data_IF_735633725636
#
_entry.id   IF_735633725636
#
_cell.length_a   1.000
_cell.length_b   1.000
_cell.length_c   1.000
_cell.angle_alpha   90.00
_cell.angle_beta   90.00
_cell.angle_gamma   90.00
#
_symmetry.space_group_name_H-M   'P 1'
#
loop_
_entity.id
_entity.type
_entity.pdbx_description
1 polymer ?
#
# COMPACT_ATOMS: atom_id res chain seq x y z
N UNK A 1 -12.22 -59.45 -3.75
CA UNK A 1 -11.63 -57.70 -3.02
C UNK A 1 -10.71 -57.13 -3.52
N UNK A 2 -10.93 -56.02 -4.53
CA UNK A 2 -10.60 -55.48 -5.07
C UNK A 2 -10.97 -54.17 -4.65
N UNK A 3 -9.48 -53.70 -4.22
CA UNK A 3 -9.13 -52.51 -3.81
C UNK A 3 -9.39 -51.14 -4.51
N UNK A 4 -10.21 -50.62 -4.40
CA UNK A 4 -10.46 -49.03 -5.15
C UNK A 4 -9.14 -48.13 -4.43
N UNK A 5 -8.42 -47.84 -5.17
CA UNK A 5 -7.55 -46.70 -4.31
C UNK A 5 -8.51 -45.04 -5.37
N UNK A 6 -8.77 -44.69 -4.07
CA UNK A 6 -9.10 -43.24 -4.43
C UNK A 6 -8.23 -42.50 -4.48
N UNK A 7 -8.17 -41.80 -5.66
CA UNK A 7 -6.93 -40.78 -5.83
C UNK A 7 -7.54 -39.71 -5.53
N UNK A 8 -6.90 -39.11 -3.81
CA UNK A 8 -7.25 -37.85 -3.55
C UNK A 8 -6.79 -37.20 -4.83
N UNK A 9 -7.86 -35.85 -4.82
CA UNK A 9 -7.44 -35.14 -5.70
C UNK A 9 -6.52 -34.17 -5.34
N UNK A 10 -5.34 -33.75 -6.06
CA UNK A 10 -3.85 -32.92 -6.02
C UNK A 10 -4.86 -31.73 -5.34
N UNK A 11 -4.70 -31.22 -4.39
CA UNK A 11 -4.84 -29.54 -4.11
C UNK A 11 -3.82 -28.96 -4.56
N UNK A 12 -3.90 -29.01 -6.23
CA UNK A 12 -2.73 -27.62 -6.52
C UNK A 12 -3.01 -26.42 -5.48
N UNK A 13 -2.18 -25.93 -4.91
CA UNK A 13 -2.47 -24.34 -4.67
C UNK A 13 -2.76 -23.33 -5.01
N UNK A 14 -3.64 -22.59 -4.40
CA UNK A 14 -4.61 -21.53 -5.38
C UNK A 14 -3.06 -20.49 -5.49
N UNK A 15 -3.63 -19.72 -6.81
CA UNK A 15 -2.44 -19.06 -7.05
C UNK A 15 -2.99 -17.88 -5.99
N UNK A 16 -1.87 -17.49 -5.20
CA UNK A 16 -2.37 -15.94 -4.86
C UNK A 16 -3.02 -14.77 -5.75
N UNK A 17 -4.16 -14.35 -5.38
CA UNK A 17 -4.63 -13.39 -6.19
C UNK A 17 -5.13 -11.61 -4.99
N UNK A 18 -5.37 -11.10 -5.69
CA UNK A 18 -5.81 -9.92 -5.71
C UNK A 18 -7.25 -9.29 -5.04
N UNK A 19 -7.02 -9.05 -4.08
CA UNK A 19 -8.90 -8.44 -3.46
C UNK A 19 -9.54 -7.54 -3.98
N UNK A 20 -9.11 -7.21 -5.35
CA UNK A 20 -10.03 -6.82 -6.16
C UNK A 20 -10.44 -7.54 -7.85
N UNK A 21 -11.64 -6.85 -8.01
CA UNK A 21 -11.56 -7.63 -9.71
C UNK A 21 -10.61 -7.87 -10.39
N UNK A 22 -10.41 -8.28 -11.52
CA UNK A 22 -8.99 -7.51 -12.73
C UNK A 22 -10.49 -7.35 -13.99
N UNK A 23 -9.77 -6.38 -14.79
CA UNK A 23 -10.62 -6.45 -15.89
C UNK A 23 -10.43 -7.26 -17.01
N UNK A 24 -11.04 -7.60 -17.50
CA UNK A 24 -10.48 -8.77 -19.31
C UNK A 24 -10.16 -7.38 -20.00
N UNK A 25 -9.03 -7.86 -20.80
CA UNK A 25 -9.02 -6.97 -21.82
C UNK A 25 -9.74 -6.45 -22.95
N UNK A 26 -10.25 -5.55 -23.55
CA UNK A 26 -10.79 -5.66 -24.72
C UNK A 26 -10.46 -4.78 -25.81
N UNK A 27 -10.89 -5.06 -26.76
CA UNK A 27 -10.37 -4.61 -28.24
C UNK A 27 -10.15 -3.34 -28.40
N UNK A 28 -10.68 -2.29 -27.17
CA UNK A 28 -11.11 -1.19 -27.93
C UNK A 28 -9.71 -0.26 -28.44
N UNK A 29 -9.17 -0.37 -29.24
CA UNK A 29 -8.10 0.60 -29.94
C UNK A 29 -6.89 0.56 -29.39
N UNK A 30 -6.07 0.48 -30.47
CA UNK A 30 -4.44 0.84 -29.94
C UNK A 30 -4.43 1.88 -29.65
N UNK A 31 -4.15 2.73 -28.60
CA UNK A 31 -3.11 4.10 -28.74
C UNK A 31 -1.66 3.84 -28.44
N UNK A 32 -2.00 4.19 -29.71
CA UNK A 32 -0.10 4.25 -30.08
C UNK A 32 1.06 5.31 -28.94
N UNK A 33 0.27 6.04 -28.82
CA UNK A 33 1.20 7.10 -27.39
C UNK A 33 1.46 6.61 -26.36
N UNK A 34 2.41 5.01 -26.56
CA UNK A 34 3.42 5.01 -25.47
C UNK A 34 4.15 5.99 -25.40
N UNK A 35 4.16 7.16 -24.50
CA UNK A 35 5.41 8.05 -24.73
C UNK A 35 6.55 7.18 -24.05
N UNK A 36 8.06 7.79 -24.45
CA UNK A 36 9.44 7.28 -23.59
C UNK A 36 9.01 7.36 -22.08
N UNK A 37 9.62 6.42 -21.70
CA UNK A 37 9.79 6.12 -19.82
C UNK A 37 10.54 7.28 -19.45
N UNK A 38 10.67 7.88 -18.43
CA UNK A 38 12.08 8.48 -17.70
C UNK A 38 12.32 7.74 -17.16
N UNK A 39 13.90 8.13 -17.15
CA UNK A 39 15.40 7.28 -16.77
C UNK A 39 15.10 6.78 -15.38
N UNK A 40 15.48 5.14 -15.22
CA UNK A 40 15.20 5.16 -14.03
C UNK A 40 16.44 5.34 -13.04
N UNK A 41 15.61 5.59 -11.79
CA UNK A 41 16.41 6.00 -10.94
C UNK A 41 17.01 5.04 -9.78
N UNK A 42 18.68 4.98 -9.81
CA UNK A 42 18.93 3.44 -9.45
C UNK A 42 19.13 4.09 -7.86
N UNK A 43 19.75 5.01 -7.29
CA UNK A 43 19.83 5.25 -6.09
C UNK A 43 18.94 6.18 -5.58
N UNK A 44 18.21 6.48 -4.18
CA UNK A 44 18.03 7.30 -3.67
C UNK A 44 18.26 7.43 -2.34
N UNK A 45 18.55 8.82 -1.64
CA UNK A 45 18.59 9.23 -0.71
C UNK A 45 17.52 10.13 0.02
N UNK A 46 17.02 9.96 0.74
CA UNK A 46 15.88 10.70 1.35
C UNK A 46 16.10 11.30 2.53
N UNK A 47 15.99 13.18 2.48
CA UNK A 47 15.90 13.68 3.77
C UNK A 47 14.13 13.85 4.00
N UNK A 48 14.37 13.71 5.58
CA UNK A 48 13.38 13.50 5.96
C UNK A 48 12.78 14.60 6.43
N UNK A 49 11.23 14.89 6.33
CA UNK A 49 10.18 16.46 5.44
C UNK A 49 10.60 16.84 7.08
N UNK A 50 10.91 16.37 8.17
CA UNK A 50 10.81 16.48 9.76
C UNK A 50 12.60 16.83 9.63
N UNK A 51 13.46 17.24 8.91
CA UNK A 51 14.87 17.32 9.63
C UNK A 51 15.49 16.96 10.31
N UNK A 52 15.51 17.76 11.56
CA UNK A 52 16.11 17.09 12.37
C UNK A 52 15.53 17.45 13.99
N UNK A 53 14.17 17.78 13.67
CA UNK A 53 12.99 17.55 14.59
C UNK A 53 13.31 16.52 15.54
N UNK A 54 13.53 16.42 16.82
CA UNK A 54 13.11 15.91 18.17
C UNK A 54 12.65 14.04 17.88
N UNK A 55 12.62 13.51 18.65
CA UNK A 55 12.17 12.03 19.13
C UNK A 55 11.02 12.40 18.50
N UNK A 56 9.64 12.91 18.45
CA UNK A 56 8.53 12.73 17.70
C UNK A 56 7.99 13.22 16.68
N UNK A 57 9.23 13.63 15.63
CA UNK A 57 9.17 14.15 14.48
C UNK A 57 7.49 14.25 14.06
N UNK A 58 7.46 15.85 14.49
CA UNK A 58 5.27 16.05 14.98
C UNK A 58 5.28 17.45 13.95
N UNK A 59 6.92 17.98 13.91
CA UNK A 59 7.04 19.89 13.39
C UNK A 59 7.73 19.36 11.97
N UNK A 60 6.88 20.22 10.78
CA UNK A 60 7.31 19.53 9.15
C UNK A 60 8.50 20.73 9.53
N UNK A 61 10.20 20.51 9.08
CA UNK A 61 10.76 21.59 8.68
C UNK A 61 10.37 22.14 7.23
N UNK A 62 10.84 23.40 6.92
CA UNK A 62 9.86 23.93 5.76
C UNK A 62 11.37 23.60 4.81
N UNK A 63 12.38 23.52 5.15
CA UNK A 63 12.74 23.53 4.13
C UNK A 63 13.60 21.62 3.79
N UNK A 64 13.65 21.32 4.91
CA UNK A 64 13.78 19.53 4.60
C UNK A 64 12.64 19.15 3.78
N UNK A 65 11.60 19.81 4.10
CA UNK A 65 10.17 19.33 3.21
C UNK A 65 10.27 19.89 1.66
N UNK A 66 10.92 21.27 1.70
CA UNK A 66 10.90 21.29 0.32
C UNK A 66 12.07 19.97 -0.66
N UNK A 67 13.61 20.00 0.45
CA UNK A 67 14.35 18.95 -0.53
C UNK A 67 13.52 17.71 -0.42
N UNK A 68 12.89 17.20 0.51
CA UNK A 68 12.10 15.96 0.26
C UNK A 68 11.37 16.19 -0.97
N UNK A 69 10.43 16.75 -1.21
CA UNK A 69 9.54 17.42 -2.28
C UNK A 69 10.19 16.86 -3.48
N UNK A 70 11.81 18.15 -3.52
CA UNK A 70 12.35 17.69 -4.67
C UNK A 70 12.95 16.46 -4.94
N UNK A 71 13.19 15.91 -3.97
CA UNK A 71 14.14 14.37 -4.67
C UNK A 71 12.95 13.49 -4.77
N UNK A 72 11.49 13.54 -4.14
CA UNK A 72 10.45 12.36 -4.65
C UNK A 72 9.91 12.87 -5.43
N UNK A 73 10.15 13.95 -6.48
CA UNK A 73 8.92 14.53 -7.57
C UNK A 73 9.50 13.62 -8.76
N UNK A 74 10.44 13.33 -9.30
CA UNK A 74 10.93 12.52 -10.20
C UNK A 74 9.97 10.82 -10.19
N UNK A 75 10.14 10.50 -9.04
CA UNK A 75 9.67 8.90 -8.68
C UNK A 75 8.01 8.96 -8.62
N UNK A 76 7.73 10.20 -7.90
CA UNK A 76 6.39 10.26 -7.56
C UNK A 76 5.39 10.72 -9.19
N UNK A 77 5.89 11.55 -9.79
CA UNK A 77 5.67 11.93 -11.29
C UNK A 77 5.34 10.18 -11.78
N UNK A 78 6.30 9.58 -12.03
CA UNK A 78 6.58 8.07 -12.57
C UNK A 78 5.38 7.02 -12.39
N UNK A 79 5.27 7.20 -10.75
CA UNK A 79 4.00 6.57 -10.10
C UNK A 79 2.72 6.76 -10.33
N UNK A 80 2.32 8.19 -10.18
CA UNK A 80 1.25 8.69 -10.86
C UNK A 80 1.14 8.10 -12.43
N UNK A 81 2.01 8.29 -13.82
CA UNK A 81 1.64 8.28 -14.62
C UNK A 81 1.39 6.59 -14.82
N UNK A 82 1.78 5.75 -14.61
CA UNK A 82 1.77 4.31 -14.27
C UNK A 82 0.05 4.23 -13.82
N UNK A 83 0.11 4.66 -12.66
CA UNK A 83 -1.30 4.72 -11.94
C UNK A 83 -2.64 4.67 -12.22
N UNK A 84 -2.14 6.44 -13.05
CA UNK A 84 -3.45 6.66 -13.99
C UNK A 84 -3.73 6.09 -15.49
N UNK A 85 -2.55 5.55 -15.99
CA UNK A 85 -2.66 4.42 -16.82
C UNK A 85 -3.29 2.61 -16.47
N UNK A 86 -3.26 2.38 -15.66
CA UNK A 86 -3.70 0.88 -14.96
C UNK A 86 -5.00 1.26 -14.36
N UNK A 87 -5.50 2.27 -13.86
CA UNK A 87 -6.74 3.18 -13.53
C UNK A 87 -7.35 2.73 -15.19
N UNK A 88 -7.04 3.32 -16.58
CA UNK A 88 -7.47 3.75 -17.23
C UNK A 88 -7.72 2.14 -18.08
N UNK A 89 -6.97 1.54 -17.89
CA UNK A 89 -7.14 -0.12 -18.39
C UNK A 89 -8.30 -0.88 -17.25
N UNK A 90 -8.51 -0.49 -16.03
CA UNK A 90 -8.95 -0.95 -15.30
C UNK A 90 -10.64 -0.21 -16.11
N UNK A 91 -10.77 1.02 -15.97
CA UNK A 91 -12.18 1.32 -16.25
C UNK A 91 -12.48 0.98 -18.17
N UNK A 92 -11.23 0.76 -18.68
CA UNK A 92 -12.20 0.43 -19.99
C UNK A 92 -11.79 -0.87 -20.54
N UNK A 93 -10.74 -1.32 -20.23
CA UNK A 93 -9.93 -2.80 -21.02
C UNK A 93 -9.39 -2.57 -22.16
N UNK A 94 -8.68 -1.19 -22.48
CA UNK A 94 -7.57 -0.88 -23.38
C UNK A 94 -6.11 -1.33 -23.41
N UNK A 95 -5.72 -2.39 -24.15
CA UNK A 95 -4.92 -3.18 -24.28
C UNK A 95 -3.44 -2.43 -24.04
N UNK A 96 -3.49 -1.17 -24.90
CA UNK A 96 -2.60 -0.07 -24.93
C UNK A 96 -2.22 0.03 -23.76
N UNK A 97 -2.82 1.06 -22.98
CA UNK A 97 -2.64 1.22 -21.76
C UNK A 97 -2.19 -0.23 -21.12
N UNK A 98 -2.54 -1.22 -20.81
CA UNK A 98 -1.74 -2.10 -20.03
C UNK A 98 -0.22 -2.35 -20.59
N UNK A 99 -0.30 -2.57 -21.97
CA UNK A 99 0.93 -2.23 -23.04
C UNK A 99 2.23 -1.64 -22.37
N UNK A 100 1.53 -0.44 -22.17
CA UNK A 100 2.25 0.90 -21.95
C UNK A 100 3.16 0.86 -20.16
N UNK A 101 1.74 0.95 -19.61
CA UNK A 101 2.18 0.27 -18.36
C UNK A 101 3.48 -0.55 -17.97
N UNK A 102 3.19 -2.01 -18.42
CA UNK A 102 4.36 -3.16 -18.64
C UNK A 102 5.74 -2.34 -19.40
N UNK A 103 5.61 -1.52 -20.60
CA UNK A 103 6.77 -1.17 -20.98
C UNK A 103 7.51 -0.09 -20.17
N UNK A 104 6.97 0.55 -19.20
CA UNK A 104 7.71 1.50 -18.45
C UNK A 104 8.07 0.90 -17.46
N UNK A 105 7.60 0.10 -16.80
CA UNK A 105 8.04 -1.01 -15.35
C UNK A 105 9.27 -1.67 -16.04
N UNK A 106 8.75 -2.20 -17.24
CA UNK A 106 10.28 -3.11 -18.17
C UNK A 106 11.52 -1.94 -18.11
N UNK A 107 11.51 -0.68 -18.15
CA UNK A 107 12.62 0.05 -18.62
C UNK A 107 12.58 -0.05 -17.38
N UNK A 108 12.47 0.44 -15.95
CA UNK A 108 12.65 0.77 -14.49
C UNK A 108 13.54 -0.45 -14.16
N UNK A 109 13.16 -1.70 -14.82
CA UNK A 109 13.34 -3.02 -14.16
C UNK A 109 14.72 -3.49 -14.71
N UNK A 110 15.02 -2.98 -16.42
CA UNK A 110 16.67 -3.00 -16.66
C UNK A 110 17.12 -2.29 -16.17
N UNK A 111 16.87 -1.22 -15.80
CA UNK A 111 17.75 0.39 -15.61
C UNK A 111 17.52 0.15 -13.92
N UNK A 112 17.21 -0.82 -13.24
CA UNK A 112 17.69 -1.28 -11.79
C UNK A 112 17.32 -0.52 -11.30
N UNK A 113 16.38 0.31 -11.23
CA UNK A 113 15.17 1.35 -10.50
C UNK A 113 15.50 1.22 -9.24
N UNK A 114 15.41 2.08 -8.09
CA UNK A 114 15.21 1.91 -7.06
C UNK A 114 15.97 0.34 -5.95
N UNK A 115 17.23 0.14 -6.69
CA UNK A 115 17.87 -0.69 -5.82
C UNK A 115 18.75 -1.01 -5.04
N UNK A 116 19.19 0.35 -4.53
CA UNK A 116 20.13 1.30 -4.04
C UNK A 116 19.58 2.52 -3.26
N UNK A 117 19.20 1.52 -1.69
CA UNK A 117 18.68 3.17 -0.44
C UNK A 117 19.59 3.13 0.34
N UNK A 118 20.33 4.52 -0.10
CA UNK A 118 21.50 5.02 0.79
C UNK A 118 21.36 5.45 2.29
N UNK A 119 19.51 5.57 2.96
CA UNK A 119 19.33 5.56 4.08
C UNK A 119 18.36 5.13 4.25
N UNK A 120 17.94 5.32 5.58
CA UNK A 120 16.52 4.73 6.00
C UNK A 120 14.70 5.04 5.40
N UNK A 121 15.49 6.48 5.56
CA UNK A 121 13.67 7.37 4.51
C UNK A 121 13.58 6.70 3.11
N UNK A 122 14.52 6.51 2.36
CA UNK A 122 14.49 5.79 0.79
C UNK A 122 14.10 4.96 0.82
N UNK A 123 14.31 3.63 1.91
CA UNK A 123 13.80 2.28 2.00
C UNK A 123 12.47 2.43 2.44
N UNK A 124 11.48 3.80 3.36
CA UNK A 124 10.33 3.83 3.51
C UNK A 124 9.91 4.49 2.37
N UNK A 125 10.31 5.28 1.76
CA UNK A 125 9.78 5.66 0.63
C UNK A 125 9.54 4.57 -0.84
N UNK A 126 10.51 3.51 -1.18
CA UNK A 126 10.97 2.53 -1.79
C UNK A 126 9.72 1.58 -1.44
N UNK A 127 8.71 1.37 -0.27
CA UNK A 127 8.07 0.46 0.10
C UNK A 127 6.70 1.11 -0.25
N UNK A 128 6.15 2.55 -0.30
CA UNK A 128 5.22 2.89 -0.97
C UNK A 128 5.45 3.60 -2.44
N UNK A 129 6.33 3.09 -3.04
CA UNK A 129 6.50 3.54 -4.19
C UNK A 129 5.93 2.14 -4.51
N UNK A 130 6.63 0.92 -4.14
CA UNK A 130 6.63 -0.29 -4.46
C UNK A 130 5.20 -0.98 -4.67
N UNK A 131 4.59 -0.61 -3.57
CA UNK A 131 3.18 -0.53 -3.53
C UNK A 131 2.03 -0.26 -4.70
N UNK A 132 2.40 0.96 -4.64
CA UNK A 132 1.67 1.58 -5.90
C UNK A 132 2.09 0.97 -7.03
N UNK A 133 3.25 0.65 -7.13
CA UNK A 133 3.70 0.30 -8.72
C UNK A 133 3.08 -1.40 -8.80
N UNK A 134 3.07 -2.31 -7.72
CA UNK A 134 2.79 -3.70 -7.92
C UNK A 134 1.60 -4.05 -8.18
N UNK A 135 0.44 -2.77 -7.94
CA UNK A 135 -0.71 -2.66 -7.34
C UNK A 135 -1.27 -2.18 -8.96
N UNK A 136 -0.49 -1.14 -9.59
CA UNK A 136 -0.95 -1.18 -10.77
C UNK A 136 -0.58 -1.95 -11.71
N UNK A 137 0.57 -2.95 -11.62
CA UNK A 137 0.83 -4.04 -12.66
C UNK A 137 -0.39 -5.02 -12.51
N UNK A 138 -1.02 -5.34 -11.58
CA UNK A 138 -1.99 -6.27 -10.63
C UNK A 138 -3.17 -5.99 -11.83
N UNK A 139 -3.60 -4.76 -12.13
CA UNK A 139 -4.74 -3.80 -12.55
C UNK A 139 -4.28 -4.37 -13.78
N UNK A 140 -3.32 -4.49 -14.41
CA UNK A 140 -3.11 -4.63 -15.79
C UNK A 140 -3.03 -5.71 -16.38
N UNK A 141 -2.45 -6.87 -15.51
CA UNK A 141 -1.32 -8.40 -15.83
C UNK A 141 -2.51 -9.48 -16.54
N UNK A 142 -4.16 -9.25 -16.25
CA UNK A 142 -4.76 -9.94 -17.42
C UNK A 142 -4.47 -9.46 -18.90
N UNK A 143 -4.31 -8.44 -19.58
CA UNK A 143 -3.83 -8.07 -20.66
C UNK A 143 -2.40 -8.33 -21.26
N UNK A 144 -1.45 -8.39 -19.94
CA UNK A 144 -0.13 -8.34 -20.34
C UNK A 144 0.64 -9.90 -19.75
N UNK A 145 0.14 -11.07 -19.15
CA UNK A 145 1.32 -11.51 -18.05
C UNK A 145 1.30 -12.62 -19.24
N UNK A 146 1.60 -12.34 -20.18
CA UNK A 146 1.94 -13.58 -21.30
C UNK A 146 3.25 -12.81 -22.04
N UNK A 147 3.34 -11.47 -21.76
CA UNK A 147 4.33 -11.18 -22.38
C UNK A 147 5.73 -11.22 -21.59
N UNK A 148 6.97 -11.61 -22.38
CA UNK A 148 8.35 -11.72 -21.85
C UNK A 148 8.58 -10.78 -20.68
N UNK A 149 8.36 -9.38 -20.90
CA UNK A 149 8.64 -8.16 -19.71
C UNK A 149 7.89 -8.61 -18.91
N UNK A 150 6.93 -9.26 -18.37
CA UNK A 150 6.10 -9.34 -17.10
C UNK A 150 6.81 -9.95 -16.23
N UNK A 151 7.46 -11.25 -16.77
CA UNK A 151 8.86 -12.15 -15.81
C UNK A 151 9.66 -11.30 -15.03
N UNK A 152 9.95 -10.53 -16.15
CA UNK A 152 11.40 -9.38 -16.06
C UNK A 152 10.89 -8.67 -14.91
N UNK A 153 10.02 -7.99 -14.86
CA UNK A 153 9.06 -6.60 -13.97
C UNK A 153 9.08 -7.25 -12.76
N UNK A 154 8.39 -8.47 -12.71
CA UNK A 154 7.71 -9.37 -11.12
C UNK A 154 9.24 -9.94 -10.82
N UNK A 155 10.26 -10.46 -11.20
CA UNK A 155 11.55 -10.21 -10.59
C UNK A 155 12.06 -9.53 -10.33
N UNK A 156 12.12 -8.14 -10.75
CA UNK A 156 12.83 -6.82 -10.21
C UNK A 156 12.05 -6.49 -8.86
N UNK A 157 10.43 -6.31 -9.20
CA UNK A 157 9.60 -6.01 -8.03
C UNK A 157 10.49 -7.11 -6.42
N UNK A 158 10.06 -8.55 -6.94
CA UNK A 158 10.66 -9.63 -5.94
C UNK A 158 11.93 -9.37 -5.26
N UNK A 159 12.81 -9.09 -6.07
CA UNK A 159 14.18 -8.65 -5.32
C UNK A 159 13.95 -7.29 -4.85
N UNK A 160 13.47 -6.27 -5.06
CA UNK A 160 13.06 -5.05 -4.36
C UNK A 160 12.36 -4.98 -2.99
N UNK A 161 11.23 -5.90 -2.92
CA UNK A 161 10.94 -6.42 -1.65
C UNK A 161 11.53 -7.26 -0.94
N UNK A 162 11.80 -8.54 -1.48
CA UNK A 162 12.63 -8.98 -0.60
C UNK A 162 13.84 -8.28 0.51
N UNK A 163 14.74 -7.53 -0.41
CA UNK A 163 15.79 -6.40 0.21
C UNK A 163 15.37 -5.95 1.13
N UNK A 164 13.96 -5.45 0.76
CA UNK A 164 13.19 -3.85 1.63
C UNK A 164 12.71 -4.72 3.13
N UNK A 165 12.65 -6.34 2.76
CA UNK A 165 12.14 -6.96 4.03
C UNK A 165 12.88 -7.41 5.02
N UNK A 166 14.52 -7.83 4.38
CA UNK A 166 15.52 -7.86 4.73
C UNK A 166 16.22 -6.74 5.76
N UNK A 167 16.01 -5.79 5.51
CA UNK A 167 16.53 -3.98 5.44
C UNK A 167 15.89 -4.00 7.25
N UNK A 168 14.35 -3.75 6.83
CA UNK A 168 13.21 -3.94 8.35
C UNK A 168 13.41 -4.92 9.19
N UNK A 169 13.56 -6.26 8.92
CA UNK A 169 13.83 -7.42 9.93
C UNK A 169 15.03 -7.30 10.43
N UNK A 170 16.40 -6.38 9.53
CA UNK A 170 18.04 -6.27 10.49
C UNK A 170 17.75 -4.96 11.08
N UNK A 171 16.65 -4.05 10.89
CA UNK A 171 16.78 -3.14 12.05
C UNK A 171 15.73 -3.02 12.63
N UNK A 172 14.50 -4.12 13.23
CA UNK A 172 13.18 -4.06 13.52
C UNK A 172 13.39 -3.49 15.27
N UNK A 173 14.62 -3.59 15.76
CA UNK A 173 15.22 -3.60 17.56
C UNK A 173 15.44 -2.05 17.66
N UNK A 174 16.86 -1.66 16.48
CA UNK A 174 16.67 -0.19 16.23
C UNK A 174 16.18 1.30 15.95
N UNK A 175 15.10 0.24 14.79
CA UNK A 175 14.51 1.69 14.33
C UNK A 175 12.90 1.51 14.43
N UNK A 176 12.75 2.41 14.81
CA UNK A 176 11.61 2.21 15.39
C UNK A 176 10.43 2.82 14.38
N UNK A 177 10.83 2.67 13.29
CA UNK A 177 10.32 2.46 11.74
C UNK A 177 9.93 1.59 11.22
N UNK A 178 10.86 0.40 11.45
CA UNK A 178 10.86 -1.02 11.44
C UNK A 178 9.78 -1.69 12.21
N UNK A 179 8.94 -0.50 12.66
CA UNK A 179 7.86 -1.25 13.66
C UNK A 179 6.36 -0.81 13.72
N UNK A 180 6.31 1.29 13.10
CA UNK A 180 5.10 1.51 12.76
C UNK A 180 4.67 1.24 11.35
N UNK A 181 4.17 2.29 11.14
CA UNK A 181 3.29 2.54 9.99
C UNK A 181 4.19 2.68 8.91
N UNK A 182 5.70 2.31 8.73
CA UNK A 182 6.46 2.27 7.69
C UNK A 182 6.29 0.65 7.28
N UNK A 183 6.38 -0.23 8.61
CA UNK A 183 6.48 -1.48 8.35
C UNK A 183 5.55 -2.18 7.62
N UNK A 184 4.00 -1.28 8.04
CA UNK A 184 2.44 -1.68 7.40
C UNK A 184 3.26 -1.18 5.65
N UNK A 185 2.97 -0.42 5.54
CA UNK A 185 3.48 -0.01 4.06
C UNK A 185 4.48 -0.99 3.16
N UNK A 186 5.39 -1.43 3.67
CA UNK A 186 6.36 -2.97 3.14
C UNK A 186 5.56 -4.13 3.68
N UNK A 187 4.72 -4.42 4.13
CA UNK A 187 3.83 -5.82 4.12
C UNK A 187 2.62 -5.42 3.23
N UNK A 188 2.37 -4.01 2.53
CA UNK A 188 0.99 -3.43 1.41
C UNK A 188 2.37 -4.43 0.02
N UNK A 189 3.64 -3.24 0.33
CA UNK A 189 4.67 -3.64 -1.10
C UNK A 189 4.50 -5.45 -0.90
N UNK A 190 4.84 -6.05 -0.08
CA UNK A 190 5.44 -7.57 0.06
C UNK A 190 3.95 -8.41 -0.52
N UNK A 191 2.74 -7.88 0.08
CA UNK A 191 1.58 -8.67 -0.02
C UNK A 191 1.12 -8.39 -1.42
N UNK A 192 1.06 -7.45 -2.38
CA UNK A 192 0.73 -7.27 -3.55
C UNK A 192 2.06 -7.47 -4.53
N UNK A 193 3.35 -7.48 -4.23
CA UNK A 193 4.22 -8.31 -4.93
C UNK A 193 4.24 -10.14 -4.86
N UNK A 194 3.50 -10.53 -3.96
CA UNK A 194 3.57 -12.02 -3.91
C UNK A 194 2.61 -11.98 -4.84
N UNK A 195 1.26 -11.66 -4.63
CA UNK A 195 0.24 -11.63 -5.96
C UNK A 195 0.36 -11.95 -7.43
N UNK A 196 1.76 -11.51 -7.48
CA UNK A 196 2.47 -11.22 -8.74
C UNK A 196 3.47 -11.85 -9.38
N UNK A 197 3.73 -12.28 -8.23
CA UNK A 197 4.99 -13.53 -8.39
C UNK A 197 4.82 -14.84 -8.13
N UNK A 198 3.47 -15.24 -7.31
CA UNK A 198 2.57 -16.44 -6.92
C UNK A 198 3.84 -16.41 -5.89
N UNK A 199 4.42 -15.53 -4.76
CA UNK A 199 5.36 -15.79 -3.98
C UNK A 199 4.64 -16.16 -2.61
N UNK A 200 4.34 -16.96 -1.87
CA UNK A 200 3.82 -17.16 -0.40
C UNK A 200 4.53 -16.94 0.30
N UNK A 201 5.96 -16.83 0.54
CA UNK A 201 6.74 -16.77 1.73
C UNK A 201 6.76 -14.52 2.15
N UNK A 202 6.88 -13.94 0.51
CA UNK A 202 6.27 -12.75 1.01
C UNK A 202 4.70 -12.30 1.02
N UNK A 203 4.12 -13.08 0.94
CA UNK A 203 2.55 -12.84 1.67
C UNK A 203 2.95 -13.29 3.30
N UNK A 204 3.36 -14.48 3.33
CA UNK A 204 3.07 -14.92 4.86
C UNK A 204 4.32 -13.97 5.81
N UNK A 205 5.33 -13.18 5.11
CA UNK A 205 6.05 -12.23 5.30
C UNK A 205 5.02 -11.16 6.34
N UNK A 206 4.26 -10.42 4.86
CA UNK A 206 3.33 -9.37 4.87
C UNK A 206 2.29 -9.78 6.24
N UNK A 207 1.63 -10.20 6.62
CA UNK A 207 0.52 -10.83 7.23
C UNK A 207 1.40 -10.90 8.52
N UNK A 208 2.65 -11.50 8.63
CA UNK A 208 3.39 -11.21 9.69
C UNK A 208 3.26 -10.21 10.47
N UNK A 209 3.90 -9.14 9.76
CA UNK A 209 3.59 -7.70 9.78
C UNK A 209 2.55 -6.91 10.13
N UNK A 210 1.89 -7.72 9.57
CA UNK A 210 0.14 -6.93 9.45
C UNK A 210 -0.37 -7.17 11.32
N UNK A 211 -0.06 -9.14 11.52
CA UNK A 211 -0.23 -9.12 12.52
C UNK A 211 0.15 -9.06 13.79
N UNK A 212 1.72 -8.15 13.74
CA UNK A 212 2.50 -7.87 14.82
C UNK A 212 1.85 -5.95 15.04
N UNK A 213 1.28 -5.53 14.06
CA UNK A 213 1.08 -4.18 13.95
C UNK A 213 -0.75 -4.19 14.46
N UNK A 214 -1.34 -5.19 14.10
CA UNK A 214 -2.75 -4.95 14.88
C UNK A 214 -2.73 -5.60 16.06
N UNK A 215 -2.28 -6.98 16.41
CA UNK A 215 -1.93 -7.35 17.78
C UNK A 215 -0.95 -6.68 18.62
N UNK A 216 -0.61 -5.34 18.25
CA UNK A 216 0.20 -4.60 19.34
C UNK A 216 -0.63 -3.42 19.70
N UNK A 217 -2.03 -3.76 19.18
CA UNK A 217 -2.63 -2.30 19.23
C UNK A 217 -3.47 -2.14 20.71
N UNK A 218 -3.81 -1.23 21.22
CA UNK A 218 -4.55 -1.28 22.61
C UNK A 218 -5.91 -1.42 22.12
N UNK A 219 -6.77 -1.85 23.38
CA UNK A 219 -7.90 -2.43 23.57
C UNK A 219 -8.65 -1.33 23.13
N UNK A 220 -8.31 -0.28 22.89
CA UNK A 220 -9.61 1.30 22.22
C UNK A 220 -9.19 0.94 21.13
N UNK A 221 -8.07 0.39 20.54
CA UNK A 221 -7.69 0.40 19.12
C UNK A 221 -6.58 1.28 18.97
N UNK A 222 -5.95 2.51 19.70
CA UNK A 222 -4.63 2.96 19.51
C UNK A 222 -3.69 2.42 19.03
N UNK A 223 -2.44 2.90 17.83
CA UNK A 223 -1.41 2.04 17.42
C UNK A 223 -0.39 2.66 18.65
N UNK A 224 0.35 2.37 19.84
CA UNK A 224 1.47 2.86 20.20
C UNK A 224 2.33 3.67 19.94
N UNK A 225 3.06 3.09 18.57
CA UNK A 225 4.39 4.09 18.07
C UNK A 225 3.87 5.46 16.91
N UNK A 226 2.40 5.20 16.80
CA UNK A 226 1.95 6.58 16.17
C UNK A 226 1.00 7.33 17.25
N UNK A 227 1.22 7.33 18.47
CA UNK A 227 0.28 8.20 19.67
C UNK A 227 1.84 8.97 20.55
N UNK A 228 2.78 8.16 19.90
CA UNK A 228 4.49 8.93 19.94
C UNK A 228 4.47 10.00 19.24
N UNK A 229 3.67 10.07 18.30
CA UNK A 229 3.66 11.46 17.00
C UNK A 229 2.99 12.61 17.39
N UNK A 230 3.01 12.78 18.65
CA UNK A 230 2.27 13.73 19.47
C UNK A 230 0.91 14.56 19.18
N UNK A 231 0.86 15.82 18.12
CA UNK A 231 0.26 16.31 17.55
C UNK A 231 -0.55 16.25 16.30
N UNK A 232 0.25 15.03 15.73
CA UNK A 232 0.35 14.09 14.58
C UNK A 232 -0.32 12.81 14.52
N UNK A 233 -0.61 12.52 16.41
CA UNK A 233 -0.92 10.73 15.90
C UNK A 233 -2.09 10.53 15.33
N UNK A 234 -3.01 11.24 14.98
CA UNK A 234 -4.33 11.26 14.18
C UNK A 234 -3.95 10.97 12.82
N UNK A 235 -3.13 11.97 12.55
CA UNK A 235 -2.52 11.75 10.95
C UNK A 235 -1.87 10.68 10.65
N UNK A 236 -1.26 10.00 11.40
CA UNK A 236 -0.10 8.89 11.37
C UNK A 236 -1.16 7.74 11.86
N UNK A 237 -2.24 7.91 12.42
CA UNK A 237 -3.19 6.69 12.15
C UNK A 237 -3.93 6.67 11.31
N UNK A 238 -4.25 7.30 10.46
CA UNK A 238 -4.53 7.55 8.93
C UNK A 238 -3.81 6.89 7.87
N UNK A 239 -2.58 7.49 7.86
CA UNK A 239 -2.03 7.19 7.29
C UNK A 239 -1.12 5.24 7.56
N UNK A 240 -1.12 5.00 8.66
CA UNK A 240 -1.18 3.45 8.99
C UNK A 240 -2.44 2.49 8.44
N UNK A 241 -3.53 2.93 8.34
CA UNK A 241 -4.43 2.64 7.80
C UNK A 241 -4.80 2.54 6.24
N UNK A 242 -4.36 2.96 5.99
CA UNK A 242 -3.89 3.59 4.02
C UNK A 242 -3.21 1.89 3.85
N UNK A 243 -2.26 1.28 4.73
CA UNK A 243 -1.42 0.45 4.73
C UNK A 243 -2.21 -0.92 5.07
N UNK A 244 -2.30 -0.87 6.74
CA UNK A 244 -3.28 -2.10 7.57
C UNK A 244 -4.25 -2.72 6.28
N UNK A 245 -5.36 -2.14 5.72
CA UNK A 245 -6.57 -2.35 5.78
C UNK A 245 -6.73 -3.13 4.10
N UNK A 246 -5.46 -2.53 3.06
CA UNK A 246 -5.58 -3.29 2.39
C UNK A 246 -4.61 -4.83 2.21
N UNK A 247 -3.34 -4.80 3.34
CA UNK A 247 -3.08 -5.58 3.59
C UNK A 247 -3.96 -6.76 4.01
N UNK A 248 -4.65 -6.95 4.73
CA UNK A 248 -5.69 -7.66 5.28
C UNK A 248 -6.72 -8.01 4.48
N UNK A 249 -7.26 -6.96 3.12
CA UNK A 249 -7.64 -7.16 2.07
C UNK A 249 -7.24 -8.40 1.57
N UNK A 250 -5.54 -8.45 1.17
CA UNK A 250 -5.05 -9.64 0.30
C UNK A 250 -5.07 -10.95 1.15
N UNK A 251 -4.53 -10.44 2.13
CA UNK A 251 -5.04 -11.54 3.23
C UNK A 251 -5.83 -12.45 2.90
N UNK A 252 -7.01 -11.85 3.42
CA UNK A 252 -8.80 -12.42 3.13
C UNK A 252 -8.64 -12.90 1.60
N UNK A 253 -8.31 -12.41 0.58
CA UNK A 253 -8.34 -12.77 -0.56
C UNK A 253 -7.52 -14.37 -0.65
N UNK A 254 -7.04 -14.34 0.36
CA UNK A 254 -6.39 -15.67 -0.16
C UNK A 254 -6.13 -16.78 1.38
N UNK A 255 -7.85 -16.77 1.71
CA UNK A 255 -8.08 -17.45 2.98
C UNK A 255 -7.81 -17.16 4.01
N UNK A 256 -6.52 -16.28 4.57
CA UNK A 256 -6.18 -15.72 5.67
C UNK A 256 -7.49 -14.73 6.48
N UNK A 257 -7.82 -15.16 7.47
CA UNK A 257 -8.52 -14.54 8.70
C UNK A 257 -8.01 -13.58 9.24
N UNK A 258 -7.51 -12.50 8.31
CA UNK A 258 -6.74 -11.01 9.06
C UNK A 258 -8.08 -10.55 9.82
N UNK A 259 -9.00 -10.14 8.74
CA UNK A 259 -10.01 -9.59 10.00
C UNK A 259 -10.31 -9.50 11.01
N UNK A 260 -10.30 -11.30 11.55
CA UNK A 260 -10.74 -11.15 12.36
C UNK A 260 -9.38 -11.71 13.97
N UNK A 261 -7.86 -11.30 13.08
CA UNK A 261 -6.46 -11.53 14.24
C UNK A 261 -6.95 -10.61 15.81
N UNK A 262 -6.24 -10.90 16.61
CA UNK A 262 -6.24 -10.60 18.08
C UNK A 262 -7.79 -9.20 17.68
N UNK A 263 -8.71 -10.15 18.40
CA UNK A 263 -10.42 -10.05 18.71
C UNK A 263 -11.17 -9.01 17.61
N UNK A 264 -10.54 -8.89 16.13
CA UNK A 264 -10.81 -8.34 15.30
C UNK A 264 -10.10 -6.75 15.84
N UNK A 265 -9.32 -6.69 15.99
CA UNK A 265 -8.44 -5.52 16.20
C UNK A 265 -8.05 -4.41 14.98
N UNK A 266 -7.92 -4.52 13.92
CA UNK A 266 -8.52 -3.51 12.80
C UNK A 266 -9.61 -3.01 12.85
N UNK A 267 -10.65 -3.85 13.38
CA UNK A 267 -11.97 -3.37 13.14
C UNK A 267 -11.99 -1.97 14.86
N UNK A 268 -11.23 -2.28 15.29
CA UNK A 268 -10.78 -1.04 16.99
C UNK A 268 -10.21 -0.29 16.56
N UNK A 269 -9.67 0.01 15.01
CA UNK A 269 -8.48 0.66 14.86
C UNK A 269 -9.17 1.51 13.88
N UNK A 270 -9.65 1.27 13.10
CA UNK A 270 -10.64 2.24 12.28
C UNK A 270 -11.12 2.85 13.19
N UNK A 271 -12.51 2.31 14.05
CA UNK A 271 -13.12 3.08 15.02
C UNK A 271 -12.73 4.17 15.59
N UNK A 272 -11.34 3.98 16.48
CA UNK A 272 -10.39 4.52 17.14
C UNK A 272 -10.43 5.96 16.03
N UNK A 273 -9.76 5.81 15.03
CA UNK A 273 -9.23 6.64 14.07
C UNK A 273 -10.15 7.48 13.48
N UNK A 274 -10.96 6.82 13.44
CA UNK A 274 -12.49 7.74 12.57
C UNK A 274 -13.51 8.64 13.03
N UNK A 275 -13.22 8.23 14.08
CA UNK A 275 -14.10 8.47 15.24
C UNK A 275 -13.05 10.36 15.75
N UNK A 276 -12.39 10.07 15.59
CA UNK A 276 -11.07 11.30 16.08
C UNK A 276 -11.17 12.12 15.50
N UNK A 277 -11.47 12.13 13.67
CA UNK A 277 -11.57 12.88 12.99
C UNK A 277 -13.03 13.94 13.30
N UNK A 278 -13.95 13.75 14.35
CA UNK A 278 -15.19 14.86 14.30
C UNK A 278 -14.62 15.32 15.95
N UNK A 279 -14.23 14.04 16.34
CA UNK A 279 -13.60 14.82 17.94
C UNK A 279 -12.53 13.79 18.27
N UNK A 280 -11.42 14.89 18.54
CA UNK A 280 -10.13 14.19 18.57
C UNK A 280 -9.81 14.36 20.10
N UNK A 281 -10.90 14.35 21.25
CA UNK A 281 -10.44 13.96 22.83
C UNK A 281 -9.81 12.79 22.85
N UNK A 282 -10.32 11.89 23.01
CA UNK A 282 -9.50 10.47 23.05
C UNK A 282 -7.97 10.38 22.11
N UNK A 283 -8.02 9.95 21.26
CA UNK A 283 -6.95 10.67 20.71
C UNK A 283 -5.81 11.54 21.39
N UNK A 284 -6.18 12.73 21.72
CA UNK A 284 -5.32 13.79 22.02
C UNK A 284 -5.08 13.39 23.27
N UNK A 285 -5.90 12.63 24.17
CA UNK A 285 -5.45 12.25 25.56
C UNK A 285 -4.67 11.55 25.70
N UNK A 286 -5.30 9.65 24.59
CA UNK A 286 -3.93 8.97 24.15
C UNK A 286 -2.58 9.18 23.79
N UNK A 287 -2.71 10.34 23.19
CA UNK A 287 -1.29 10.82 22.69
C UNK A 287 -0.57 12.17 23.10
N UNK A 288 -0.94 12.36 24.58
CA UNK A 288 -0.58 13.36 25.77
C UNK A 288 -0.35 15.16 24.65
N UNK A 289 -1.25 15.00 23.47
CA UNK A 289 -1.23 16.40 22.51
C UNK A 289 -2.69 16.12 22.15
N UNK A 290 -2.58 18.16 22.29
CA UNK A 290 -3.80 18.31 21.25
C UNK A 290 -3.25 18.14 19.73
N UNK A 291 -4.66 17.36 19.15
CA UNK A 291 -4.18 17.20 17.55
C UNK A 291 -4.35 18.29 16.54
N UNK A 292 -3.63 18.39 15.79
CA UNK A 292 -3.80 19.23 14.99
C UNK A 292 -4.75 19.73 13.78
N UNK A 293 -5.63 20.34 13.86
CA UNK A 293 -6.82 20.98 12.82
C UNK A 293 -6.56 20.04 11.55
N UNK A 294 -7.52 19.70 10.83
CA UNK A 294 -7.28 19.44 9.15
C UNK A 294 -7.84 20.49 8.88
N UNK A 295 -7.17 21.53 7.94
CA UNK A 295 -7.30 22.69 7.22
C UNK A 295 -8.66 22.76 6.85
N UNK A 296 -9.71 21.92 6.35
CA UNK A 296 -10.81 21.98 5.75
C UNK A 296 -11.72 21.51 6.96
N UNK A 297 -11.33 21.29 8.04
CA UNK A 297 -12.66 20.54 8.47
C UNK A 297 -12.29 18.88 8.79
N UNK A 298 -11.61 18.21 7.46
CA UNK A 298 -11.60 16.96 7.28
C UNK A 298 -10.26 16.58 6.54
N UNK A 299 -10.01 15.04 6.65
CA UNK A 299 -8.99 14.55 5.82
C UNK A 299 -8.76 14.76 4.89
N UNK A 300 -7.87 14.73 3.49
CA UNK A 300 -7.91 14.85 2.27
C UNK A 300 -8.21 12.88 1.29
N UNK A 301 -9.08 13.05 0.40
CA UNK A 301 -9.13 12.03 0.23
C UNK A 301 -8.46 11.27 -0.19
N UNK A 302 -6.92 11.15 0.09
CA UNK A 302 -6.11 10.40 -0.23
C UNK A 302 -5.58 9.67 1.34
N UNK A 303 -5.88 10.62 2.36
CA UNK A 303 -5.67 9.58 3.51
C UNK A 303 -6.71 9.00 4.37
N UNK A 304 -7.53 9.20 2.91
CA UNK A 304 -8.87 7.76 2.99
C UNK A 304 -9.18 7.32 2.80
N UNK A 305 -8.43 6.57 1.24
CA UNK A 305 -8.57 5.80 0.03
C UNK A 305 -8.88 4.74 0.73
N UNK A 306 -8.04 3.84 1.92
CA UNK A 306 -8.78 2.46 2.46
C UNK A 306 -9.90 2.50 2.74
N UNK A 307 -10.87 3.64 3.05
CA UNK A 307 -12.17 3.71 3.50
C UNK A 307 -13.09 2.42 2.27
N UNK A 308 -12.34 3.15 1.35
CA UNK A 308 -13.06 2.19 0.32
C UNK A 308 -13.51 0.92 0.60
N UNK A 309 -11.93 0.06 0.65
CA UNK A 309 -11.47 -1.14 1.01
C UNK A 309 -12.16 -1.35 1.88
N UNK A 310 -12.08 -0.83 3.51
CA UNK A 310 -12.82 -1.13 4.82
C UNK A 310 -14.61 -1.44 4.30
N UNK A 311 -15.18 0.42 3.67
CA UNK A 311 -16.44 -0.32 3.38
C UNK A 311 -17.07 -1.45 2.71
N UNK A 312 -16.35 -2.39 1.56
CA UNK A 312 -16.52 -3.41 1.12
C UNK A 312 -16.50 -4.62 1.83
N UNK A 313 -15.81 -4.50 2.97
CA UNK A 313 -15.57 -5.73 3.44
C UNK A 313 -16.44 -4.93 5.24
N UNK A 314 -16.78 -4.51 5.22
CA UNK A 314 -17.56 -4.24 6.84
C UNK A 314 -18.63 -2.50 5.99
N UNK A 315 -19.87 -3.28 5.11
CA UNK A 315 -20.54 -2.25 4.94
C UNK A 315 -21.31 -1.45 6.35
N UNK A 316 -21.35 -0.26 6.16
CA UNK A 316 -21.95 0.83 7.40
C UNK A 316 -21.10 0.62 8.50
N UNK A 317 -20.14 0.07 8.76
CA UNK A 317 -19.91 -0.30 9.84
C UNK A 317 -18.54 0.81 10.52
N UNK A 318 -18.27 1.46 9.71
CA UNK A 318 -16.94 2.44 9.81
C UNK A 318 -18.09 4.23 10.38
N UNK A 319 -17.55 4.61 11.30
CA UNK A 319 -17.63 6.09 12.20
C UNK A 319 -17.79 6.63 10.87
N UNK A 320 -18.80 7.40 10.88
CA UNK A 320 -18.75 8.72 9.47
C UNK A 320 -18.97 8.13 8.05
N UNK A 321 -19.48 6.59 7.89
CA UNK A 321 -19.11 5.92 6.11
C UNK A 321 -19.78 6.85 5.69
N UNK A 322 -21.29 7.49 5.45
CA UNK A 322 -22.15 8.18 4.61
C UNK A 322 -20.98 9.44 4.31
N UNK A 323 -20.85 9.97 5.26
CA UNK A 323 -20.16 11.16 4.97
C UNK A 323 -18.37 10.90 4.19
N UNK A 324 -17.58 10.03 4.71
CA UNK A 324 -16.47 9.71 4.16
C UNK A 324 -16.79 9.54 2.43
N UNK A 325 -17.65 8.42 2.21
CA UNK A 325 -17.99 7.81 0.97
C UNK A 325 -18.26 9.70 -0.20
N UNK A 326 -18.65 10.58 0.50
CA UNK A 326 -18.99 11.37 -0.26
C UNK A 326 -17.96 11.99 -1.00
N UNK A 327 -16.64 11.72 -0.52
CA UNK A 327 -15.36 12.20 -1.09
C UNK A 327 -15.25 11.49 -2.07
N UNK A 328 -15.70 10.63 -2.51
CA UNK A 328 -15.48 9.75 -3.48
C UNK A 328 -15.62 10.47 -5.22
N UNK A 329 -14.33 10.22 -5.85
CA UNK A 329 -13.21 9.12 -6.04
C UNK A 329 -12.06 9.27 -4.82
N UNK A 330 -11.88 8.49 -4.43
CA UNK A 330 -11.30 7.85 -2.96
C UNK A 330 -9.77 7.32 -3.75
N UNK A 331 -8.79 8.27 -3.62
CA UNK A 331 -7.89 8.30 -4.41
C UNK A 331 -6.14 8.37 -3.65
N UNK A 332 -5.54 7.59 -4.21
CA UNK A 332 -4.02 7.30 -3.01
C UNK A 332 -2.87 6.42 -4.41
N UNK A 333 -2.01 6.95 -5.06
CA UNK A 333 -1.11 6.93 -6.06
C UNK A 333 -0.43 5.57 -5.27
N UNK A 334 -0.52 5.43 -3.78
CA UNK A 334 0.85 4.14 -3.09
C UNK A 334 0.08 2.99 -3.21
N UNK A 335 -1.68 3.18 -3.28
CA UNK A 335 -2.78 1.89 -3.59
C UNK A 335 -2.80 1.69 -4.74
N UNK A 336 -1.78 2.31 -5.73
CA UNK A 336 -3.10 1.91 -7.25
C UNK A 336 -3.96 2.93 -7.56
N UNK A 337 -3.77 3.84 -7.20
CA UNK A 337 -4.49 4.75 -7.77
C UNK A 337 -6.80 4.81 -6.73
N UNK A 338 -7.10 4.86 -7.94
CA UNK A 338 -8.46 5.39 -7.64
C UNK A 338 -8.99 3.68 -6.86
N UNK A 339 -9.27 3.89 -5.79
CA UNK A 339 -9.93 2.83 -4.94
C UNK A 339 -11.07 2.20 -5.09
N UNK A 340 -11.95 3.63 -5.40
CA UNK A 340 -13.24 3.67 -5.55
C UNK A 340 -13.66 2.84 -6.92
N UNK A 341 -12.85 3.05 -7.99
CA UNK A 341 -12.67 1.90 -9.37
C UNK A 341 -12.43 0.98 -8.93
N UNK A 342 -11.41 0.71 -8.07
CA UNK A 342 -10.79 -1.13 -8.07
C UNK A 342 -11.97 -1.73 -7.24
N UNK A 343 -13.02 -1.20 -6.53
CA UNK A 343 -13.77 -1.99 -5.41
C UNK A 343 -14.95 -1.68 -5.44
N UNK A 344 -15.36 -1.41 -6.84
CA UNK A 344 -16.78 -1.18 -7.10
C UNK A 344 -17.28 -2.11 -7.74
N UNK A 345 -18.73 -2.72 -6.92
CA UNK A 345 -19.30 -2.85 -7.30
C UNK A 345 -20.95 -2.73 -6.93
#
# INVERSE_FOLDING_TARGET
>A
MALAILALPSLASSEIIAPFPQRTPSDAAMSLDCTTPPEAIVSLAITSKYGSDGPQRDTIDAEADRTFKKQMKPIRAFSQQLVKRANRYTLRGGIADAQCTLSWLDAWAKGKALSQMDNPNAEFERAQTLAGLSIALLQVAPAVRNDARFATVVRWMTDLATSTNAFFDATRDRLKGSRNNHAYWVALASASVAALADDKALLDWSVQTYHRGVCGATAQGALPLELERGKKAREYHLFALNALVPVAAFAEANDIAAYDMCDGALRKIVNFTLKSIRDPAAMALAAGKAQEPFVNGMPSAQHLAFVEIYHRAFPKAAPMESELLKLRPLIATPLGGNQTLLYRH
#
